data_IF_639559413490
#
_entry.id   IF_639559413490
#
_cell.length_a   1.000
_cell.length_b   1.000
_cell.length_c   1.000
_cell.angle_alpha   90.00
_cell.angle_beta   90.00
_cell.angle_gamma   90.00
#
_symmetry.space_group_name_H-M   'P 1'
#
loop_
_entity.id
_entity.type
_entity.pdbx_description
1 polymer ?
#
# COMPACT_ATOMS: atom_id res chain seq x y z
N UNK A 1 -10.62 -1.12 -9.15
CA UNK A 1 -9.04 -1.24 -8.97
C UNK A 1 -8.72 -1.30 -7.26
N UNK A 2 -7.40 -1.66 -7.11
CA UNK A 2 -6.43 -1.23 -5.63
C UNK A 2 -5.42 0.05 -6.61
N UNK A 3 -5.77 1.04 -5.69
CA UNK A 3 -5.80 2.52 -5.96
C UNK A 3 -4.26 2.88 -4.83
N UNK A 4 -3.59 3.62 -5.12
CA UNK A 4 -2.26 4.07 -4.31
C UNK A 4 -2.07 5.34 -4.45
N UNK A 5 -2.46 6.13 -3.18
CA UNK A 5 -2.57 7.87 -3.10
C UNK A 5 -1.40 8.59 -2.80
N UNK A 6 -0.01 8.87 -3.34
CA UNK A 6 0.90 8.91 -2.73
C UNK A 6 0.86 10.75 -2.08
N UNK A 7 1.05 11.02 -1.02
CA UNK A 7 0.29 12.20 0.03
C UNK A 7 1.62 12.54 0.50
N UNK A 8 2.90 12.04 0.38
CA UNK A 8 4.04 12.58 0.36
C UNK A 8 5.30 11.84 0.12
N UNK A 9 6.44 12.05 -0.79
CA UNK A 9 7.25 11.11 -1.05
C UNK A 9 8.86 11.97 -0.61
N UNK A 10 8.72 12.68 0.24
CA UNK A 10 10.45 12.82 0.55
C UNK A 10 11.27 12.22 1.59
N UNK A 11 12.19 11.89 1.57
CA UNK A 11 12.95 11.32 3.22
C UNK A 11 13.26 12.74 4.08
N UNK A 12 12.99 12.36 4.98
CA UNK A 12 13.73 13.00 6.05
C UNK A 12 12.79 14.33 6.28
N UNK A 13 13.00 15.04 5.68
CA UNK A 13 12.53 16.50 5.54
C UNK A 13 11.82 16.94 4.39
N UNK A 14 10.17 17.95 4.84
CA UNK A 14 10.12 18.41 3.49
C UNK A 14 10.18 19.17 2.66
N UNK A 15 10.01 19.36 1.37
CA UNK A 15 10.60 20.18 0.51
C UNK A 15 9.57 21.05 0.14
N UNK A 16 9.42 22.02 -1.09
CA UNK A 16 8.83 22.68 -1.46
C UNK A 16 7.52 22.21 -2.39
N UNK A 17 7.99 20.93 -2.83
CA UNK A 17 7.62 20.25 -3.60
C UNK A 17 7.03 18.97 -3.31
N UNK A 18 7.13 18.70 -1.98
CA UNK A 18 6.98 17.20 -1.69
C UNK A 18 7.15 17.12 -0.34
N UNK A 19 5.91 16.32 0.33
CA UNK A 19 6.25 16.46 1.82
C UNK A 19 6.36 14.99 2.29
N UNK A 20 7.05 14.83 3.52
CA UNK A 20 7.17 13.11 3.78
C UNK A 20 6.50 12.21 4.21
N UNK A 21 6.82 11.10 4.17
CA UNK A 21 6.41 9.62 4.01
C UNK A 21 4.51 10.09 4.51
N UNK A 22 4.24 9.38 3.31
CA UNK A 22 2.49 9.07 3.70
C UNK A 22 2.08 8.69 2.54
N UNK A 23 1.54 7.46 2.26
CA UNK A 23 0.85 6.76 1.55
C UNK A 23 -0.63 6.27 1.95
N UNK A 24 -1.60 6.30 0.91
CA UNK A 24 -2.77 6.08 0.69
C UNK A 24 -3.58 4.89 0.43
N UNK A 25 -3.98 3.81 0.65
CA UNK A 25 -4.52 2.62 -0.62
C UNK A 25 -5.98 2.14 -0.37
N UNK A 26 -6.39 2.34 -1.50
CA UNK A 26 -7.73 2.26 -1.41
C UNK A 26 -7.78 0.83 -1.96
N UNK A 27 -8.85 0.49 -1.65
CA UNK A 27 -9.32 -0.85 -1.94
C UNK A 27 -10.47 -1.23 -2.80
N UNK A 28 -10.81 -2.32 -4.04
CA UNK A 28 -11.84 -2.83 -4.94
C UNK A 28 -13.05 -2.48 -4.34
N UNK A 29 -14.02 -2.10 -4.51
CA UNK A 29 -15.38 -1.94 -3.67
C UNK A 29 -15.49 -1.59 -2.34
N UNK A 30 -14.50 -0.70 -2.06
CA UNK A 30 -14.28 -0.79 -0.37
C UNK A 30 -14.53 0.98 -0.30
N UNK A 31 -15.31 1.68 0.62
CA UNK A 31 -15.32 3.10 0.57
C UNK A 31 -14.15 3.07 1.92
N UNK A 32 -14.01 2.22 2.92
CA UNK A 32 -12.24 2.41 3.49
C UNK A 32 -10.72 2.69 2.77
N UNK A 33 -10.18 2.85 3.40
CA UNK A 33 -8.81 2.91 3.02
C UNK A 33 -7.69 2.78 4.42
N UNK A 34 -6.43 2.60 3.96
CA UNK A 34 -5.52 2.39 4.55
C UNK A 34 -4.24 3.36 4.31
N UNK A 35 -3.46 3.96 5.67
CA UNK A 35 -2.44 4.52 5.49
C UNK A 35 -1.25 3.69 5.91
N UNK A 36 0.21 4.03 5.02
CA UNK A 36 1.24 3.48 5.37
C UNK A 36 2.21 4.78 5.93
N UNK A 37 2.51 4.51 6.98
CA UNK A 37 3.14 6.29 7.66
C UNK A 37 2.51 7.45 7.16
N UNK A 38 2.50 8.19 8.36
CA UNK A 38 1.91 9.23 8.77
C UNK A 38 3.17 10.53 9.03
N UNK A 39 3.86 11.07 8.36
CA UNK A 39 4.32 12.52 8.17
C UNK A 39 3.80 13.52 8.90
N UNK A 40 4.27 14.27 9.22
CA UNK A 40 4.50 15.39 9.16
C UNK A 40 3.75 15.76 8.07
N UNK A 41 2.20 16.69 8.43
CA UNK A 41 1.83 17.89 7.04
C UNK A 41 0.97 16.62 6.22
N UNK A 42 0.72 15.27 6.88
CA UNK A 42 -0.21 14.15 6.46
C UNK A 42 -1.67 14.87 6.13
N UNK A 43 -2.28 15.07 7.39
CA UNK A 43 -3.44 15.88 7.46
C UNK A 43 -3.96 16.91 6.56
N UNK A 44 -2.44 17.72 6.07
CA UNK A 44 -2.97 18.66 5.46
C UNK A 44 -2.87 18.09 3.53
N UNK A 45 -1.84 17.50 3.59
CA UNK A 45 -1.82 16.21 2.49
C UNK A 45 -3.17 16.06 2.20
N UNK A 46 -3.86 15.55 3.26
CA UNK A 46 -5.38 14.75 2.54
C UNK A 46 -6.18 16.09 2.12
N UNK A 47 -6.03 17.07 2.69
CA UNK A 47 -7.36 18.06 2.02
C UNK A 47 -6.94 18.63 0.55
N UNK A 48 -5.72 17.86 0.52
CA UNK A 48 -5.35 18.33 -1.07
C UNK A 48 -6.04 17.10 -2.53
N UNK A 49 -6.39 15.88 -1.55
CA UNK A 49 -6.36 14.51 -2.12
C UNK A 49 -8.19 14.18 -2.30
N UNK A 50 -8.66 13.04 -2.53
CA UNK A 50 -9.91 12.25 -2.68
C UNK A 50 -9.83 11.40 -1.40
N UNK A 51 -9.17 11.63 -0.41
CA UNK A 51 -9.80 10.30 0.89
C UNK A 51 -10.08 11.22 1.75
N UNK A 52 -10.80 10.82 2.66
CA UNK A 52 -11.47 11.01 3.50
C UNK A 52 -11.21 10.93 5.10
N UNK A 53 -10.50 11.37 6.39
CA UNK A 53 -10.47 10.84 7.32
C UNK A 53 -11.40 10.13 7.70
N UNK A 54 -12.91 10.16 7.69
CA UNK A 54 -13.99 9.37 8.31
C UNK A 54 -13.97 8.27 7.23
N UNK A 55 -12.91 7.74 6.54
CA UNK A 55 -13.10 6.26 5.67
C UNK A 55 -11.84 5.85 5.88
N UNK A 56 -10.75 6.67 6.93
CA UNK A 56 -9.22 5.73 6.97
C UNK A 56 -9.86 4.67 8.12
N UNK A 57 -9.21 3.53 7.95
CA UNK A 57 -9.26 2.43 8.84
C UNK A 57 -8.03 1.87 9.51
N UNK A 58 -7.09 1.77 9.04
CA UNK A 58 -5.67 1.43 9.59
C UNK A 58 -4.81 2.13 8.98
N UNK A 59 -3.90 2.46 9.73
CA UNK A 59 -2.37 3.17 9.89
C UNK A 59 -1.60 1.97 10.09
N UNK A 60 -0.79 1.49 8.70
CA UNK A 60 0.39 1.17 9.71
C UNK A 60 1.76 1.87 9.48
N UNK A 61 2.42 1.76 10.20
CA UNK A 61 3.63 2.40 10.81
C UNK A 61 5.14 1.59 10.65
N UNK A 62 6.01 2.38 9.52
CA UNK A 62 6.85 0.83 8.76
C UNK A 62 7.95 0.99 9.67
N UNK A 63 8.44 2.31 10.71
CA UNK A 63 9.49 2.62 11.91
C UNK A 63 8.93 3.63 12.43
N UNK A 64 9.60 4.24 13.66
CA UNK A 64 8.87 5.26 14.40
C UNK A 64 10.08 6.35 14.23
N UNK A 65 10.49 6.58 13.11
CA UNK A 65 11.28 8.10 12.29
C UNK A 65 9.84 9.24 12.45
N UNK A 66 10.96 10.37 12.80
CA UNK A 66 9.46 11.66 12.65
C UNK A 66 8.83 11.90 11.16
N UNK A 67 9.34 11.74 10.07
CA UNK A 67 8.93 11.96 9.00
C UNK A 67 8.16 11.10 8.03
N UNK A 68 7.90 9.70 9.44
CA UNK A 68 6.66 8.38 9.20
C UNK A 68 6.11 8.65 9.99
N UNK A 69 5.73 9.24 11.41
CA UNK A 69 4.82 9.04 12.23
C UNK A 69 4.37 10.74 13.07
N UNK A 70 5.33 12.06 12.89
CA UNK A 70 4.75 13.21 13.65
C UNK A 70 3.51 13.54 13.14
N UNK A 71 2.69 13.37 11.98
CA UNK A 71 1.69 13.45 11.42
C UNK A 71 0.25 12.74 12.17
N UNK A 72 0.67 11.55 13.30
CA UNK A 72 -0.31 10.99 14.23
C UNK A 72 -1.46 11.82 14.72
N UNK A 73 -0.35 13.14 15.92
CA UNK A 73 -1.47 13.73 16.52
C UNK A 73 -2.54 14.34 15.89
N UNK A 74 -1.89 14.73 14.59
CA UNK A 74 -2.84 15.85 13.81
C UNK A 74 -3.97 14.83 12.61
N UNK A 75 -3.81 13.52 12.50
CA UNK A 75 -4.67 13.12 12.67
C UNK A 75 -5.47 12.43 13.10
N UNK A 76 -5.37 12.17 14.18
CA UNK A 76 -6.18 11.49 15.96
C UNK A 76 -7.45 13.23 15.64
N UNK A 77 -6.57 13.95 16.26
CA UNK A 77 -7.34 15.19 16.62
C UNK A 77 -8.12 15.70 15.64
N UNK A 78 -7.67 15.92 14.10
CA UNK A 78 -9.09 15.73 12.88
C UNK A 78 -9.76 15.18 12.59
N UNK A 79 -9.23 13.81 12.67
CA UNK A 79 -10.28 12.86 12.45
C UNK A 79 -11.59 12.73 13.95
N UNK A 80 -11.48 13.34 14.94
CA UNK A 80 -12.10 13.71 16.11
C UNK A 80 -13.02 14.35 15.91
N UNK A 81 -13.05 15.48 15.88
CA UNK A 81 -13.27 16.80 15.35
C UNK A 81 -14.36 17.12 14.09
N UNK A 82 -14.11 16.04 13.10
CA UNK A 82 -14.64 15.60 11.83
C UNK A 82 -16.04 15.05 12.59
N UNK A 83 -16.51 14.59 13.59
CA UNK A 83 -17.33 13.41 13.86
C UNK A 83 -17.55 12.45 13.33
N UNK A 84 -16.55 11.58 12.95
CA UNK A 84 -16.47 9.94 12.53
C UNK A 84 -17.27 9.41 13.23
N UNK A 85 -18.80 8.62 13.60
CA UNK A 85 -19.31 8.36 14.31
C UNK A 85 -18.89 7.44 15.28
N UNK A 86 -19.17 7.07 16.37
CA UNK A 86 -18.65 6.21 17.60
C UNK A 86 -18.41 4.87 17.39
N UNK A 87 -19.10 4.29 16.03
CA UNK A 87 -18.97 3.01 15.40
C UNK A 87 -17.91 2.76 14.67
N UNK A 88 -16.96 3.83 14.10
CA UNK A 88 -15.67 3.40 13.67
C UNK A 88 -14.24 3.30 14.29
N UNK A 89 -14.25 2.47 14.37
CA UNK A 89 -12.78 1.57 15.20
C UNK A 89 -11.42 2.56 14.29
N UNK A 90 -10.65 3.28 14.61
CA UNK A 90 -9.00 3.19 13.93
C UNK A 90 -8.50 2.34 14.83
N UNK A 91 -7.24 1.54 13.77
CA UNK A 91 -6.20 1.15 14.48
C UNK A 91 -4.91 1.38 13.81
N UNK A 92 -4.09 1.35 14.77
CA UNK A 92 -2.52 1.91 14.70
C UNK A 92 -1.57 1.00 14.57
N UNK A 93 -1.45 0.30 13.74
CA UNK A 93 -0.42 -0.53 14.20
C UNK A 93 0.98 -0.69 13.54
N UNK A 94 1.99 -0.73 14.16
CA UNK A 94 3.39 -0.49 13.97
C UNK A 94 4.53 -1.33 14.93
N UNK A 95 5.79 -0.59 15.13
CA UNK A 95 6.85 -1.87 15.63
C UNK A 95 6.68 -1.27 17.50
N UNK A 96 7.52 -1.62 17.76
CA UNK A 96 7.77 -1.52 19.37
C UNK A 96 7.83 -0.19 19.92
N UNK A 97 7.33 0.62 20.43
CA UNK A 97 7.06 1.99 20.65
C UNK A 97 5.67 2.36 20.33
N UNK A 98 5.13 1.97 18.74
CA UNK A 98 4.00 2.62 18.61
C UNK A 98 2.78 3.14 19.88
N UNK A 99 2.95 2.25 20.40
CA UNK A 99 1.79 2.17 22.05
C UNK A 99 1.90 3.52 22.52
N UNK A 100 2.92 3.52 23.17
CA UNK A 100 4.03 4.51 23.99
C UNK A 100 3.85 5.67 23.21
N UNK A 101 4.19 5.72 22.06
CA UNK A 101 4.17 6.98 21.39
C UNK A 101 2.85 7.76 21.13
N UNK A 102 1.69 6.72 20.97
CA UNK A 102 0.08 7.47 20.75
C UNK A 102 -0.50 7.60 22.20
N UNK A 103 -0.12 7.15 23.00
CA UNK A 103 -0.24 6.97 24.11
C UNK A 103 0.18 8.30 25.33
N UNK A 104 1.59 8.23 25.27
CA UNK A 104 1.67 9.49 25.34
C UNK A 104 0.99 10.88 24.70
N UNK A 105 0.79 11.00 23.42
CA UNK A 105 0.33 12.54 22.57
C UNK A 105 -1.02 12.52 23.52
N UNK A 106 -1.67 11.20 23.70
CA UNK A 106 -2.96 11.87 23.99
C UNK A 106 -3.40 12.16 25.66
N UNK A 107 -1.95 11.39 26.37
CA UNK A 107 -2.07 12.05 27.68
C UNK A 107 -1.49 13.20 28.03
N UNK A 108 -0.56 13.64 27.17
CA UNK A 108 -0.22 15.22 27.41
C UNK A 108 -0.74 15.86 26.71
N UNK A 109 -1.51 16.30 25.44
CA UNK A 109 -2.25 16.95 25.11
C UNK A 109 -3.90 17.24 25.68
N UNK A 110 -3.71 16.02 26.62
CA UNK A 110 -5.68 15.52 26.87
C UNK A 110 -6.35 15.33 25.84
N UNK A 111 -6.03 14.68 24.58
CA UNK A 111 -6.76 15.01 23.59
C UNK A 111 -7.93 13.25 23.99
N UNK A 112 -9.18 13.93 23.45
CA UNK A 112 -10.39 13.39 23.92
C UNK A 112 -10.88 13.10 22.45
N UNK A 113 -10.76 11.58 21.98
CA UNK A 113 -11.14 10.61 20.93
C UNK A 113 -12.55 10.63 20.49
N UNK A 114 -13.67 10.79 20.05
CA UNK A 114 -14.69 10.45 19.93
C UNK A 114 -15.21 9.34 19.04
N UNK A 115 -14.09 8.44 19.18
CA UNK A 115 -14.05 7.33 18.09
C UNK A 115 -13.26 5.95 18.78
N UNK A 116 -13.35 4.73 18.86
CA UNK A 116 -12.38 3.53 19.32
C UNK A 116 -11.35 3.82 18.56
N UNK A 117 -9.84 3.45 19.49
CA UNK A 117 -8.96 3.70 18.92
C UNK A 117 -8.11 2.52 19.21
N UNK A 118 -7.87 1.41 18.16
CA UNK A 118 -6.85 0.39 18.56
C UNK A 118 -5.31 0.56 18.59
N UNK A 119 -4.69 0.38 19.43
CA UNK A 119 -3.54 0.27 19.07
C UNK A 119 -2.54 -1.00 19.32
N UNK A 120 -1.91 -1.73 18.14
CA UNK A 120 -1.50 -2.82 18.04
C UNK A 120 0.29 -3.11 18.03
N UNK A 121 0.82 -3.27 18.26
CA UNK A 121 2.21 -3.42 18.59
C UNK A 121 2.54 -5.11 18.19
N UNK A 122 3.29 -5.52 17.42
CA UNK A 122 4.19 -6.18 16.79
C UNK A 122 4.86 -6.73 17.68
N UNK A 123 5.63 -7.78 17.69
CA UNK A 123 6.95 -8.00 18.73
C UNK A 123 7.78 -8.30 16.85
N UNK A 124 9.26 -7.69 17.26
CA UNK A 124 10.04 -7.87 15.94
C UNK A 124 10.65 -9.25 16.29
N UNK A 125 10.53 -10.25 16.89
CA UNK A 125 11.25 -11.55 17.32
C UNK A 125 10.14 -12.29 17.02
N UNK A 126 8.96 -12.19 16.71
CA UNK A 126 7.96 -12.99 15.90
C UNK A 126 7.02 -12.09 15.16
N UNK A 127 7.71 -11.12 14.29
CA UNK A 127 6.92 -10.75 13.08
C UNK A 127 6.22 -11.92 12.22
N UNK A 128 7.22 -12.64 11.71
CA UNK A 128 6.81 -13.64 10.60
C UNK A 128 5.30 -14.15 10.80
N UNK A 129 4.79 -14.50 12.06
CA UNK A 129 3.36 -14.84 13.01
C UNK A 129 2.64 -13.47 12.88
N UNK A 130 2.78 -12.45 12.64
CA UNK A 130 1.68 -11.48 12.51
C UNK A 130 1.00 -11.42 11.23
N UNK A 131 -0.28 -11.23 10.88
CA UNK A 131 -1.01 -11.63 10.29
C UNK A 131 -2.46 -10.51 9.99
N UNK A 132 -3.17 -9.61 9.49
CA UNK A 132 -3.92 -9.17 10.01
C UNK A 132 -4.87 -9.40 8.15
N UNK A 133 -6.13 -8.96 8.86
CA UNK A 133 -7.16 -9.17 7.77
C UNK A 133 -7.66 -7.81 7.27
N UNK A 134 -7.71 -7.32 6.02
CA UNK A 134 -8.38 -5.78 5.55
C UNK A 134 -9.03 -5.92 4.39
N UNK A 135 -10.02 -5.58 4.23
CA UNK A 135 -10.93 -5.49 2.89
C UNK A 135 -10.35 -6.83 1.74
N UNK A 136 -10.36 -7.72 2.38
CA UNK A 136 -10.31 -9.11 1.93
C UNK A 136 -8.92 -9.12 1.33
N UNK A 137 -8.08 -8.70 2.03
CA UNK A 137 -6.62 -8.56 1.60
C UNK A 137 -6.04 -8.98 3.05
N UNK A 138 -5.08 -10.43 3.14
CA UNK A 138 -4.44 -10.75 3.83
C UNK A 138 -3.06 -9.19 4.31
N UNK A 139 -2.66 -8.91 5.30
CA UNK A 139 -1.22 -7.95 5.56
C UNK A 139 -0.36 -8.80 6.34
N UNK A 140 0.92 -9.11 5.78
CA UNK A 140 1.92 -9.38 6.60
C UNK A 140 3.37 -8.58 6.96
N UNK A 141 3.41 -8.23 7.97
CA UNK A 141 5.11 -7.42 8.29
C UNK A 141 6.41 -8.18 7.27
N UNK A 142 7.26 -7.52 6.98
CA UNK A 142 8.34 -8.13 6.22
C UNK A 142 9.72 -7.11 7.59
N UNK A 143 10.50 -7.64 8.01
CA UNK A 143 11.92 -7.28 8.33
C UNK A 143 12.64 -6.73 7.49
N UNK A 144 12.72 -5.04 7.28
CA UNK A 144 14.12 -4.67 7.11
C UNK A 144 15.02 -4.27 7.68
N UNK A 145 16.20 -3.84 7.24
CA UNK A 145 17.39 -2.97 7.58
C UNK A 145 17.55 -1.57 7.94
N UNK A 146 17.73 -0.82 9.10
CA UNK A 146 17.60 0.39 9.46
C UNK A 146 18.29 0.81 11.07
N UNK A 147 18.41 1.85 10.75
CA UNK A 147 19.08 2.34 12.12
C UNK A 147 17.87 1.99 13.27
N UNK A 148 16.88 2.11 13.00
CA UNK A 148 15.81 1.44 14.34
C UNK A 148 14.74 0.43 13.67
N UNK A 149 14.32 -0.33 14.44
CA UNK A 149 13.31 -1.52 13.95
C UNK A 149 12.42 -0.86 12.72
N UNK A 150 12.61 -1.32 11.48
CA UNK A 150 11.58 -1.26 10.26
C UNK A 150 11.09 -2.00 9.62
N UNK A 151 10.16 -1.86 9.05
CA UNK A 151 9.28 -3.09 8.56
C UNK A 151 8.73 -2.81 7.04
N UNK A 152 8.49 -3.61 5.71
CA UNK A 152 7.44 -3.53 4.49
C UNK A 152 6.47 -4.13 5.08
N UNK A 153 5.36 -3.77 4.39
CA UNK A 153 3.87 -4.41 4.60
C UNK A 153 3.81 -5.28 3.18
N UNK A 154 3.50 -6.43 3.30
CA UNK A 154 3.24 -7.06 2.06
C UNK A 154 1.61 -7.57 1.93
N UNK A 155 1.08 -7.17 1.06
CA UNK A 155 -0.70 -7.23 0.63
C UNK A 155 -0.66 -8.84 -0.30
N UNK A 156 -2.08 -9.50 0.14
CA UNK A 156 -2.03 -10.79 -0.57
C UNK A 156 -3.49 -10.51 -0.79
N UNK A 157 -4.20 -10.32 -1.96
CA UNK A 157 -5.23 -10.36 -2.33
C UNK A 157 -6.29 -11.91 -1.54
N UNK A 158 -7.22 -11.79 -0.98
CA UNK A 158 -8.01 -13.16 -0.45
C UNK A 158 -8.29 -13.62 -1.59
N UNK A 159 -8.25 -15.40 -2.58
CA UNK A 159 -8.80 -16.12 -3.34
C UNK A 159 -10.21 -15.67 -3.45
N UNK A 160 -10.58 -15.27 -5.21
CA UNK A 160 -12.33 -15.81 -5.11
C UNK A 160 -12.66 -16.41 -6.40
N UNK A 161 -14.00 -17.02 -6.28
CA UNK A 161 -14.70 -17.88 -6.93
C UNK A 161 -14.05 -17.21 -8.85
N UNK A 162 -14.22 -17.77 -9.49
CA UNK A 162 -14.18 -17.32 -10.92
C UNK A 162 -15.96 -17.07 -10.95
N UNK A 163 -16.16 -15.87 -12.02
CA UNK A 163 -17.11 -15.29 -12.96
C UNK A 163 -17.68 -16.39 -13.29
N UNK A 164 -19.38 -16.44 -12.74
CA UNK A 164 -20.33 -17.40 -13.82
C UNK A 164 -20.32 -16.96 -15.15
N UNK A 165 -20.26 -17.69 -16.30
CA UNK A 165 -20.13 -17.15 -17.69
C UNK A 165 -21.62 -17.37 -18.01
N UNK A 166 -22.44 -16.56 -17.63
CA UNK A 166 -23.49 -16.61 -18.31
C UNK A 166 -24.22 -16.45 -19.50
N UNK A 167 -23.25 -15.92 -20.12
CA UNK A 167 -23.96 -16.19 -22.23
C UNK A 167 -23.48 -17.60 -22.29
N UNK A 168 -22.50 -18.61 -21.28
CA UNK A 168 -22.15 -19.80 -21.59
C UNK A 168 -23.57 -20.71 -21.34
N UNK A 169 -24.02 -20.22 -20.05
CA UNK A 169 -25.06 -20.93 -19.87
C UNK A 169 -26.49 -20.47 -20.29
N UNK A 170 -26.26 -19.73 -20.95
CA UNK A 170 -27.30 -19.12 -21.83
C UNK A 170 -27.46 -19.81 -22.94
N UNK A 171 -25.69 -20.01 -23.62
CA UNK A 171 -25.71 -20.95 -24.92
C UNK A 171 -26.02 -22.32 -24.62
N UNK A 172 -25.49 -23.01 -23.32
CA UNK A 172 -26.32 -24.27 -23.02
C UNK A 172 -27.75 -24.55 -22.68
N UNK A 173 -29.20 -23.53 -23.08
CA UNK A 173 -30.23 -23.51 -22.91
C UNK A 173 -30.78 -23.68 -21.28
N UNK A 174 -29.56 -22.95 -20.39
CA UNK A 174 -30.35 -22.96 -18.91
C UNK A 174 -30.70 -21.54 -19.41
N UNK A 175 -32.29 -21.35 -18.30
CA UNK A 175 -32.82 -20.15 -18.04
C UNK A 175 -32.56 -19.95 -16.56
N UNK A 176 -32.66 -18.27 -17.18
CA UNK A 176 -31.85 -17.17 -15.39
C UNK A 176 -32.94 -17.84 -14.50
N UNK A 177 -32.43 -17.65 -13.42
CA UNK A 177 -32.96 -18.22 -11.95
C UNK A 177 -32.36 -18.48 -10.74
N UNK A 178 -33.24 -19.11 -9.88
CA UNK A 178 -32.56 -19.60 -8.76
C UNK A 178 -31.50 -20.69 -9.43
N UNK A 179 -31.56 -21.05 -10.49
CA UNK A 179 -30.34 -22.36 -10.54
C UNK A 179 -28.98 -21.69 -10.85
N UNK A 180 -28.80 -20.51 -11.60
CA UNK A 180 -27.60 -19.60 -11.77
C UNK A 180 -27.18 -19.63 -10.45
N UNK A 181 -27.65 -19.05 -9.53
CA UNK A 181 -26.69 -18.58 -8.10
C UNK A 181 -26.34 -20.48 -7.62
N UNK A 182 -27.24 -21.75 -7.48
CA UNK A 182 -26.48 -22.92 -7.57
C UNK A 182 -25.48 -23.03 -8.42
N UNK A 183 -25.66 -23.07 -9.72
CA UNK A 183 -24.34 -23.45 -10.53
C UNK A 183 -23.66 -22.26 -10.48
N UNK A 184 -23.31 -21.49 -9.86
CA UNK A 184 -22.68 -20.39 -9.75
C UNK A 184 -21.78 -20.81 -8.11
N UNK A 185 -22.39 -21.45 -6.99
CA UNK A 185 -21.76 -22.16 -6.01
C UNK A 185 -20.92 -23.45 -6.41
N UNK A 186 -21.11 -23.84 -8.23
CA UNK A 186 -20.38 -25.27 -8.15
C UNK A 186 -20.85 -25.83 -8.16
N UNK A 187 -22.83 -26.34 -7.78
CA UNK A 187 -23.09 -27.38 -7.51
C UNK A 187 -23.31 -27.84 -8.82
N UNK A 188 -23.52 -29.20 -8.61
CA UNK A 188 -24.30 -29.85 -9.67
C UNK A 188 -26.06 -29.84 -9.48
N UNK A 189 -26.91 -29.88 -10.41
CA UNK A 189 -27.88 -29.38 -10.70
C UNK A 189 -28.75 -30.10 -11.78
N UNK A 190 -29.77 -30.61 -11.49
CA UNK A 190 -31.01 -31.02 -12.53
C UNK A 190 -31.84 -29.91 -12.87
N UNK A 191 -32.17 -30.05 -14.62
CA UNK A 191 -32.71 -29.47 -15.02
C UNK A 191 -34.02 -29.83 -15.32
N UNK A 192 -35.24 -29.30 -15.64
CA UNK A 192 -36.32 -29.46 -16.01
C UNK A 192 -36.60 -30.26 -17.89
N UNK A 193 -35.84 -30.60 -18.22
CA UNK A 193 -35.32 -31.54 -19.18
C UNK A 193 -34.53 -32.43 -18.96
N UNK A 194 -34.38 -32.95 -17.78
CA UNK A 194 -33.69 -34.10 -17.33
C UNK A 194 -32.25 -34.14 -17.53
N UNK A 195 -31.31 -33.17 -17.71
CA UNK A 195 -29.99 -32.89 -18.16
C UNK A 195 -29.26 -32.35 -17.10
N UNK A 196 -28.66 -33.29 -16.30
CA UNK A 196 -27.70 -32.93 -14.90
C UNK A 196 -26.58 -32.00 -15.42
N UNK A 197 -26.33 -31.20 -14.98
CA UNK A 197 -25.22 -29.95 -15.70
C UNK A 197 -24.41 -29.66 -14.44
N UNK A 198 -23.01 -29.08 -14.02
CA UNK A 198 -22.10 -29.11 -12.93
C UNK A 198 -22.18 -27.42 -13.23
N UNK A 199 -21.80 -26.54 -11.99
CA UNK A 199 -21.38 -25.35 -11.70
C UNK A 199 -19.90 -25.12 -12.02
N UNK A 200 -19.08 -26.12 -12.08
CA UNK A 200 -17.85 -25.83 -12.58
C UNK A 200 -17.59 -25.51 -14.32
N UNK A 201 -19.27 -26.45 -15.19
CA UNK A 201 -18.39 -26.00 -16.11
C UNK A 201 -18.68 -24.53 -16.74
N UNK A 202 -19.34 -23.96 -15.68
CA UNK A 202 -19.81 -22.73 -16.18
C UNK A 202 -19.30 -21.48 -15.09
N UNK A 203 -18.02 -21.72 -14.41
CA UNK A 203 -17.34 -20.84 -13.68
C UNK A 203 -16.11 -20.73 -14.36
N UNK A 204 -15.94 -19.65 -14.75
CA UNK A 204 -14.02 -19.55 -15.67
C UNK A 204 -13.31 -19.28 -14.29
N UNK A 205 -12.08 -19.68 -14.50
CA UNK A 205 -10.75 -19.74 -13.79
C UNK A 205 -11.15 -18.25 -13.14
N UNK A 206 -10.46 -19.14 -11.50
CA UNK A 206 -9.81 -17.76 -10.62
C UNK A 206 -9.26 -16.67 -10.91
N UNK A 207 -9.46 -15.84 -10.56
CA UNK A 207 -8.48 -14.65 -11.17
C UNK A 207 -7.34 -14.57 -10.12
N UNK A 208 -6.06 -14.55 -10.81
CA UNK A 208 -5.07 -14.23 -9.90
C UNK A 208 -5.31 -13.10 -8.89
N UNK A 209 -4.99 -13.73 -7.28
CA UNK A 209 -4.88 -12.68 -6.53
C UNK A 209 -4.01 -11.97 -6.64
N UNK A 210 -3.81 -10.52 -6.24
CA UNK A 210 -3.35 -9.72 -6.69
C UNK A 210 -1.97 -9.06 -5.13
N UNK A 211 -0.87 -9.28 -5.52
CA UNK A 211 0.13 -9.25 -4.26
C UNK A 211 0.81 -7.73 -4.75
N UNK A 212 0.86 -7.26 -3.41
CA UNK A 212 2.14 -5.95 -3.68
C UNK A 212 3.04 -5.83 -2.11
N UNK A 213 3.62 -5.30 -2.34
CA UNK A 213 4.88 -4.94 -1.09
C UNK A 213 5.37 -3.33 -0.93
N UNK A 214 4.93 -2.70 -0.11
CA UNK A 214 5.11 -1.08 0.42
C UNK A 214 5.84 -1.33 1.59
N UNK A 215 7.73 -1.23 1.07
CA UNK A 215 8.65 -1.05 2.03
C UNK A 215 8.82 0.18 2.60
N UNK A 216 8.97 0.10 3.86
CA UNK A 216 9.72 1.53 4.57
C UNK A 216 11.25 1.68 4.45
N UNK A 217 12.05 2.26 4.95
CA UNK A 217 13.32 2.54 5.02
C UNK A 217 14.10 0.82 5.37
N UNK A 218 15.51 1.08 4.65
CA UNK A 218 16.25 0.18 4.34
C UNK A 218 17.17 -0.23 3.82
N UNK A 219 18.33 -0.34 4.41
CA UNK A 219 19.90 -0.39 3.49
C UNK A 219 20.18 -1.46 3.02
N UNK A 220 19.20 -2.36 3.11
CA UNK A 220 19.63 -3.86 2.52
C UNK A 220 17.96 -4.38 1.85
N UNK A 221 18.30 -4.14 0.21
CA UNK A 221 17.19 -4.66 -0.28
C UNK A 221 17.08 -6.36 -0.64
N UNK A 222 17.89 -7.06 0.30
CA UNK A 222 18.00 -8.59 0.19
C UNK A 222 16.89 -8.76 1.28
N UNK A 223 16.57 -8.24 2.25
CA UNK A 223 15.64 -8.48 3.16
C UNK A 223 14.41 -9.10 2.48
N UNK A 224 13.81 -8.21 1.20
CA UNK A 224 12.75 -8.27 0.66
C UNK A 224 12.75 -9.40 -0.66
N UNK A 225 13.93 -10.18 -0.73
CA UNK A 225 13.77 -11.39 -1.35
C UNK A 225 12.21 -12.45 -1.37
N UNK A 226 11.62 -13.11 -0.42
CA UNK A 226 10.94 -13.72 -0.12
C UNK A 226 9.46 -12.92 -0.64
N UNK A 227 9.17 -11.57 0.35
CA UNK A 227 8.13 -11.21 0.26
C UNK A 227 7.78 -10.54 -1.30
N UNK A 228 8.75 -10.69 -1.85
CA UNK A 228 8.48 -10.59 -3.71
C UNK A 228 8.23 -11.22 -4.60
N UNK A 229 7.82 -12.78 -4.40
CA UNK A 229 7.71 -13.63 -4.70
C UNK A 229 6.22 -13.95 -5.28
N UNK A 230 5.78 -13.80 -6.47
CA UNK A 230 4.58 -14.04 -7.09
C UNK A 230 3.74 -12.48 -6.77
N UNK A 231 4.80 -11.34 -6.62
CA UNK A 231 4.44 -9.93 -6.21
C UNK A 231 4.13 -9.02 -7.62
N UNK A 232 3.18 -8.40 -7.73
CA UNK A 232 2.65 -7.89 -8.81
C UNK A 232 3.13 -6.38 -8.62
N UNK A 233 3.70 -5.60 -7.33
CA UNK A 233 4.10 -4.01 -7.34
C UNK A 233 4.90 -4.21 -5.98
N UNK A 234 6.39 -3.53 -5.99
CA UNK A 234 6.80 -3.22 -5.19
C UNK A 234 6.73 -1.20 -5.16
N UNK A 235 6.04 -0.95 -3.93
CA UNK A 235 6.31 0.48 -3.33
C UNK A 235 8.00 0.60 -2.38
N UNK A 236 8.64 1.01 -2.81
CA UNK A 236 9.48 1.10 -1.84
C UNK A 236 10.92 2.12 -2.33
N UNK A 237 11.38 2.80 -0.89
CA UNK A 237 12.49 4.15 -1.15
C UNK A 237 13.59 3.84 -2.09
N UNK A 238 14.05 5.15 -2.89
CA UNK A 238 15.38 5.24 -3.07
C UNK A 238 15.65 6.43 -2.80
N UNK A 239 16.28 6.43 -1.98
CA UNK A 239 16.28 7.96 -1.11
C UNK A 239 17.98 8.53 -1.86
N UNK A 240 18.59 7.87 -2.40
CA UNK A 240 19.92 8.45 -3.33
C UNK A 240 20.02 7.30 -4.30
N UNK A 241 21.12 7.87 -5.91
CA UNK A 241 21.66 7.08 -5.58
C UNK A 241 22.59 6.36 -5.71
N UNK A 242 23.77 5.50 -6.72
CA UNK A 242 24.79 4.83 -6.04
C UNK A 242 26.03 5.90 -6.06
N UNK A 243 26.05 6.98 -6.97
CA UNK A 243 27.28 7.82 -6.33
C UNK A 243 27.19 8.58 -5.68
N UNK A 244 25.38 8.93 -4.91
CA UNK A 244 25.41 9.62 -3.76
C UNK A 244 25.86 9.61 -2.89
N UNK A 245 25.31 7.54 -2.38
CA UNK A 245 26.05 7.10 -1.37
C UNK A 245 27.31 6.80 -1.33
N UNK A 246 28.03 6.59 -2.67
CA UNK A 246 29.71 6.69 -2.96
C UNK A 246 29.91 7.97 -1.98
N UNK A 247 29.27 9.25 -2.18
CA UNK A 247 29.90 9.95 -1.60
C UNK A 247 29.92 10.67 -0.27
N UNK A 248 29.30 9.85 0.12
CA UNK A 248 28.79 9.89 1.95
C UNK A 248 29.27 9.34 2.60
N UNK A 249 30.47 9.43 3.69
CA UNK A 249 31.66 9.45 4.73
C UNK A 249 30.55 8.52 5.96
N UNK A 250 30.73 7.09 5.81
CA UNK A 250 29.82 6.47 6.74
C UNK A 250 28.71 5.68 6.60
N UNK A 251 28.40 4.69 7.50
CA UNK A 251 27.18 3.97 7.03
C UNK A 251 25.90 5.12 6.36
N UNK A 252 25.15 4.45 5.61
CA UNK A 252 23.91 5.25 5.25
C UNK A 252 22.78 4.11 5.21
N UNK A 253 21.76 4.51 5.92
CA UNK A 253 20.80 3.55 6.16
C UNK A 253 19.54 3.26 5.82
N UNK A 254 19.84 3.63 4.21
CA UNK A 254 18.92 3.78 3.48
C UNK A 254 19.68 3.07 1.69
N UNK A 255 18.03 2.88 1.15
CA UNK A 255 18.87 2.14 -0.24
C UNK A 255 18.90 3.27 -1.61
N UNK A 256 19.59 3.14 -2.24
CA UNK A 256 20.33 3.03 -3.61
C UNK A 256 18.74 2.98 -4.62
N UNK A 257 18.63 3.98 -5.60
CA UNK A 257 17.86 3.20 -6.65
C UNK A 257 18.15 1.99 -7.56
N UNK A 258 19.61 1.92 -7.78
CA UNK A 258 20.33 0.60 -8.51
C UNK A 258 19.51 -0.50 -7.56
N UNK A 259 20.26 -0.81 -6.78
CA UNK A 259 19.87 -1.44 -5.15
C UNK A 259 18.30 -2.14 -5.41
N UNK A 260 17.59 -0.99 -5.50
CA UNK A 260 15.99 -2.08 -5.36
C UNK A 260 15.63 -2.10 -7.06
N UNK A 261 16.09 -1.47 -8.05
CA UNK A 261 15.99 -1.84 -9.38
C UNK A 261 16.38 -3.61 -9.16
N UNK A 262 17.51 -4.12 -9.20
CA UNK A 262 18.30 -4.71 -9.07
C UNK A 262 17.34 -6.11 -8.01
N UNK A 263 17.07 -6.17 -7.09
CA UNK A 263 16.14 -6.95 -6.55
C UNK A 263 14.66 -7.05 -6.92
N UNK A 264 14.14 -5.66 -7.58
CA UNK A 264 13.32 -5.90 -8.36
C UNK A 264 13.14 -6.76 -9.57
N UNK A 265 14.14 -6.93 -10.17
CA UNK A 265 14.36 -7.76 -11.22
C UNK A 265 14.26 -8.64 -11.00
N UNK A 266 15.39 -8.77 -10.45
CA UNK A 266 15.70 -10.85 -9.76
C UNK A 266 14.36 -11.21 -9.43
N UNK A 267 13.39 -10.91 -8.34
CA UNK A 267 12.12 -11.35 -8.53
C UNK A 267 11.28 -11.20 -9.68
N UNK A 268 11.25 -10.96 -10.87
CA UNK A 268 11.01 -10.47 -11.97
C UNK A 268 9.42 -9.43 -11.66
N UNK A 269 9.44 -8.67 -11.15
CA UNK A 269 8.38 -7.51 -10.78
C UNK A 269 8.05 -7.35 -11.82
N UNK A 270 6.70 -7.06 -12.41
CA UNK A 270 6.22 -6.63 -13.71
C UNK A 270 6.21 -5.12 -13.10
N UNK A 271 5.73 -4.41 -12.24
CA UNK A 271 5.85 -3.14 -11.42
C UNK A 271 6.79 -2.87 -10.52
N UNK A 272 7.85 -1.43 -10.47
CA UNK A 272 8.31 -1.09 -9.48
C UNK A 272 7.97 0.64 -9.68
N UNK A 273 7.86 1.42 -7.95
CA UNK A 273 7.19 2.46 -8.07
C UNK A 273 8.65 2.40 -6.98
N UNK A 274 9.19 4.14 -7.12
CA UNK A 274 9.95 4.40 -6.30
C UNK A 274 9.46 5.68 -5.31
N UNK A 275 10.11 5.85 -4.51
CA UNK A 275 9.43 6.75 -3.49
C UNK A 275 10.38 7.60 -2.56
N UNK A 276 10.30 8.53 -1.79
CA UNK A 276 11.60 8.55 -0.50
C UNK A 276 12.67 9.74 -0.87
N UNK A 277 12.17 10.12 -1.64
CA UNK A 277 13.70 10.74 -2.03
C UNK A 277 14.18 11.89 -1.73
N UNK A 278 15.81 11.76 -1.48
CA UNK A 278 16.58 12.83 -0.31
C UNK A 278 15.99 13.89 -0.96
N UNK A 279 16.18 15.16 -0.06
CA UNK A 279 15.94 16.46 -0.21
C UNK A 279 16.73 17.05 -1.34
N UNK A 280 18.29 16.13 -1.04
CA UNK A 280 19.18 16.96 -2.08
C UNK A 280 18.54 16.50 -3.67
N UNK A 281 17.60 16.35 -4.04
CA UNK A 281 17.41 15.69 -5.48
C UNK A 281 16.74 17.23 -6.01
N UNK A 282 16.33 18.31 -4.80
CA UNK A 282 15.68 19.63 -5.07
C UNK A 282 16.57 20.68 -5.82
N UNK A 283 17.71 20.63 -5.60
CA UNK A 283 18.61 21.71 -6.02
C UNK A 283 19.17 21.30 -7.45
N UNK A 284 18.73 20.64 -8.88
CA UNK A 284 18.82 20.25 -9.43
C UNK A 284 17.72 19.48 -10.19
N UNK A 285 17.66 20.28 -11.36
CA UNK A 285 16.62 20.38 -12.40
C UNK A 285 17.05 18.64 -13.20
N UNK A 286 18.12 18.40 -13.11
CA UNK A 286 17.93 16.40 -13.33
C UNK A 286 18.30 15.71 -12.47
N UNK A 287 18.01 15.88 -11.07
CA UNK A 287 18.78 15.17 -10.41
C UNK A 287 17.81 13.91 -9.88
N UNK A 288 16.07 13.88 -9.83
CA UNK A 288 15.35 12.55 -9.95
C UNK A 288 15.78 12.15 -11.26
N UNK A 289 16.00 12.89 -12.48
CA UNK A 289 16.42 11.85 -13.44
C UNK A 289 17.71 10.94 -13.33
N UNK A 290 18.53 10.98 -12.69
CA UNK A 290 19.08 10.15 -12.31
C UNK A 290 18.67 9.16 -11.75
N UNK A 291 18.17 9.38 -11.09
CA UNK A 291 17.40 8.08 -10.10
C UNK A 291 16.81 7.11 -11.17
N UNK A 292 15.86 7.46 -12.02
CA UNK A 292 15.43 6.60 -13.54
C UNK A 292 16.23 6.34 -13.97
N UNK A 293 17.28 7.11 -14.67
CA UNK A 293 18.20 6.29 -15.21
C UNK A 293 19.30 5.29 -14.33
N UNK A 294 19.65 5.26 -13.38
CA UNK A 294 20.24 4.29 -12.61
C UNK A 294 19.73 2.98 -12.73
N UNK A 295 18.18 3.39 -11.86
CA UNK A 295 17.50 2.42 -11.87
C UNK A 295 16.77 1.55 -13.18
N UNK A 296 16.49 2.10 -14.26
CA UNK A 296 16.44 1.37 -15.79
C UNK A 296 18.03 0.72 -16.21
N UNK A 297 18.82 0.63 -15.38
CA UNK A 297 19.81 0.36 -16.01
C UNK A 297 19.88 -1.33 -15.77
N UNK A 298 18.81 -1.31 -14.78
CA UNK A 298 18.45 -2.96 -13.43
C UNK A 298 17.50 -3.63 -13.83
N UNK A 299 16.71 -2.29 -14.16
CA UNK A 299 14.82 -2.71 -14.26
C UNK A 299 14.26 -2.71 -15.57
N UNK A 300 13.75 -4.12 -15.73
CA UNK A 300 13.19 -3.74 -17.71
C UNK A 300 11.55 -3.64 -17.20
N UNK A 301 11.25 -4.02 -16.36
CA UNK A 301 9.52 -3.95 -15.77
C UNK A 301 9.15 -2.25 -15.74
N UNK A 302 7.53 -2.38 -15.51
CA UNK A 302 7.15 -0.73 -15.54
C UNK A 302 7.71 -0.17 -14.09
N UNK A 303 8.43 0.88 -14.54
CA UNK A 303 9.28 1.78 -13.43
C UNK A 303 8.09 2.97 -13.38
N UNK A 304 7.99 2.96 -12.12
CA UNK A 304 7.41 5.00 -11.81
C UNK A 304 7.88 5.74 -10.77
N UNK A 305 8.04 6.82 -10.89
CA UNK A 305 8.61 7.60 -9.41
C UNK A 305 7.49 8.33 -8.58
N UNK A 306 7.42 7.85 -7.78
CA UNK A 306 6.24 8.93 -7.30
C UNK A 306 6.37 10.37 -6.75
N UNK A 307 5.78 10.94 -7.06
CA UNK A 307 5.23 12.25 -6.68
C UNK A 307 3.79 12.47 -5.56
N UNK A 308 4.15 13.40 -4.72
CA UNK A 308 2.93 13.79 -4.34
C UNK A 308 1.54 14.16 -4.96
N UNK A 309 0.54 13.53 -4.85
CA UNK A 309 -1.01 13.75 -5.19
C UNK A 309 -0.82 12.77 -6.41
N UNK A 310 0.46 12.08 -6.51
CA UNK A 310 -0.09 10.80 -7.69
C UNK A 310 -0.95 9.60 -7.29
N UNK A 311 -1.75 9.38 -8.23
CA UNK A 311 -2.20 7.89 -8.36
C UNK A 311 -2.02 7.12 -9.37
N UNK A 312 -2.03 5.71 -8.62
CA UNK A 312 -0.95 4.64 -9.27
C UNK A 312 -2.58 3.38 -9.21
N UNK A 313 -3.39 3.20 -10.18
CA UNK A 313 -4.21 2.15 -10.04
C UNK A 313 -3.87 0.72 -10.21
N UNK A 314 -3.06 -0.18 -9.90
CA UNK A 314 -3.51 -1.68 -10.21
C UNK A 314 -4.49 -2.37 -10.35
N UNK A 315 -4.73 -2.70 -11.73
CA UNK A 315 -6.08 -3.70 -12.22
C UNK A 315 -5.98 -5.30 -11.83
N UNK A 316 -6.54 -6.18 -12.51
CA UNK A 316 -6.90 -7.87 -11.98
C UNK A 316 -5.43 -8.23 -12.52
N UNK A 317 -5.18 -7.62 -13.97
CA UNK A 317 -4.20 -8.28 -14.91
C UNK A 317 -3.00 -7.85 -14.77
N UNK A 318 -2.60 -7.06 -13.14
CA UNK A 318 -1.55 -6.72 -12.84
C UNK A 318 -0.52 -5.88 -13.05
N UNK A 319 -1.90 -4.44 -14.33
CA UNK A 319 -0.62 -3.75 -14.63
C UNK A 319 -0.87 -2.60 -14.32
N UNK A 320 -0.63 -1.32 -13.98
CA UNK A 320 -0.30 -0.44 -13.04
C UNK A 320 -0.46 0.94 -14.15
N UNK A 321 -1.13 1.62 -14.11
CA UNK A 321 -1.54 3.04 -14.57
C UNK A 321 -1.77 4.18 -13.42
N UNK A 322 -0.86 5.44 -14.39
CA UNK A 322 -1.41 6.36 -13.49
C UNK A 322 -2.09 7.30 -13.82
N UNK A 323 -3.06 7.74 -12.79
CA UNK A 323 -4.38 8.70 -12.90
C UNK A 323 -3.86 10.20 -12.44
N UNK A 324 -4.29 11.04 -12.88
CA UNK A 324 -4.03 12.54 -12.50
C UNK A 324 -5.20 12.82 -11.53
N UNK A 325 -5.31 13.11 -10.76
CA UNK A 325 -6.28 13.24 -9.80
C UNK A 325 -7.75 14.35 -10.48
N UNK A 326 -8.78 14.13 -10.10
CA UNK A 326 -9.74 15.09 -11.29
C UNK A 326 -9.59 16.29 -10.82
N UNK A 327 -9.04 16.89 -9.58
CA UNK A 327 -8.83 18.07 -8.56
C UNK A 327 -7.22 19.09 -9.20
N UNK A 328 -7.67 19.22 -10.43
CA UNK A 328 -6.76 20.53 -10.68
C UNK A 328 -7.34 21.86 -9.90
N UNK A 329 -6.67 21.56 -8.65
CA UNK A 329 -6.35 23.00 -7.22
C UNK A 329 -7.03 24.15 -8.20
N UNK A 330 -8.15 24.99 -7.77
CA UNK A 330 -8.16 26.25 -8.34
C UNK A 330 -7.07 27.12 -8.06
N UNK A 331 -6.07 27.56 -8.51
CA UNK A 331 -5.04 28.66 -8.95
C UNK A 331 -5.43 29.58 -8.26
#
# INVERSE_FOLDING_TARGET
MIEFHFLGTAAGVPTPKRNVTALGIRFPQQRNWVLIDCGEGTQHQLMQSELTLSRLNTIFLTHLHGDHCYGLPGILASRSLQGSGEEQTLTVIGPPGTKRLVETIIELTELNLSYPLQLIEFSTENWQRQHWDFSGFSVEPVELSHSIPSFAYRFTEAPRPGRFDVAKAKADGIPPGPIYQQLQQGKAVTLDDGRRVSGNHYIAAPPKPRQFVIGGDNDKPECLKTSLVDCDLLVHEATMTEEMRAAIQGHVSHSTASGIAQIAEKARLPNLVLTHFSARFMDQQHALQSVIDEARQYFSGQLFLANDFVQLHLDREGKLTQHLPSYTAHK
#
